data_IF_416715274579
#
_entry.id   IF_416715274579
#
_cell.length_a   1.000
_cell.length_b   1.000
_cell.length_c   1.000
_cell.angle_alpha   90.00
_cell.angle_beta   90.00
_cell.angle_gamma   90.00
#
_symmetry.space_group_name_H-M   'P 1'
#
loop_
_entity.id
_entity.type
_entity.pdbx_description
1 polymer ?
#
# COMPACT_ATOMS: atom_id res chain seq x y z
N UNK A 1 40.39 -28.24 4.10
CA UNK A 1 39.41 -27.11 3.75
C UNK A 1 38.22 -27.57 4.90
N UNK A 2 37.46 -26.52 5.15
CA UNK A 2 36.22 -26.47 6.20
C UNK A 2 35.40 -25.75 5.00
N UNK A 3 34.32 -26.80 5.22
CA UNK A 3 32.87 -27.06 4.65
C UNK A 3 32.03 -26.79 5.20
N UNK A 4 31.27 -25.34 5.41
CA UNK A 4 29.80 -25.43 6.19
C UNK A 4 28.82 -25.64 5.28
N UNK A 5 27.60 -25.80 6.47
CA UNK A 5 26.61 -25.70 5.55
C UNK A 5 25.87 -24.21 5.92
N UNK A 6 24.70 -24.13 4.91
CA UNK A 6 23.87 -22.98 5.56
C UNK A 6 22.22 -23.43 5.53
N UNK A 7 21.91 -22.98 6.21
CA UNK A 7 19.98 -23.63 6.49
C UNK A 7 19.13 -22.02 5.91
N UNK A 8 18.49 -22.51 4.91
CA UNK A 8 17.61 -21.63 4.72
C UNK A 8 16.82 -21.12 5.96
N UNK A 9 16.60 -19.89 6.46
CA UNK A 9 15.55 -19.81 7.39
C UNK A 9 14.07 -19.66 6.83
N UNK A 10 13.45 -20.88 7.28
CA UNK A 10 11.59 -20.16 6.70
C UNK A 10 11.29 -19.38 7.71
N UNK A 11 11.50 -18.28 6.79
CA UNK A 11 10.38 -16.76 8.39
C UNK A 11 8.99 -17.56 8.94
N UNK A 12 9.47 -17.95 9.74
CA UNK A 12 8.01 -18.35 10.44
C UNK A 12 6.77 -16.46 10.74
N UNK A 13 5.84 -16.84 10.60
CA UNK A 13 4.87 -15.86 11.05
C UNK A 13 4.83 -14.97 12.12
N UNK A 14 5.60 -15.78 13.36
CA UNK A 14 5.92 -15.12 14.79
C UNK A 14 7.64 -14.05 13.90
N UNK A 15 8.27 -14.03 13.19
CA UNK A 15 9.35 -13.52 13.11
C UNK A 15 8.80 -11.81 12.27
N UNK A 16 7.85 -11.45 11.49
CA UNK A 16 7.72 -10.53 10.94
C UNK A 16 6.09 -10.64 10.88
N UNK A 17 5.51 -9.22 11.60
CA UNK A 17 4.10 -9.09 11.60
C UNK A 17 3.45 -7.29 11.54
N UNK A 18 2.65 -7.38 10.51
CA UNK A 18 2.28 -5.90 10.44
C UNK A 18 0.87 -5.48 10.61
N UNK A 19 0.51 -4.27 10.16
CA UNK A 19 -0.73 -3.37 10.43
C UNK A 19 -0.46 -2.63 9.26
N UNK A 20 -1.59 -2.49 8.38
CA UNK A 20 -1.66 -1.35 7.48
C UNK A 20 -2.87 -0.53 7.78
N UNK A 21 -2.96 0.52 7.26
CA UNK A 21 -4.02 1.85 7.33
C UNK A 21 -4.37 2.66 6.25
N UNK A 22 -5.02 2.71 5.87
CA UNK A 22 -5.52 3.78 4.61
C UNK A 22 -6.64 4.73 4.56
N UNK A 23 -6.94 5.79 4.44
CA UNK A 23 -8.07 6.87 4.60
C UNK A 23 -7.87 7.80 3.03
N UNK A 24 -8.87 8.11 2.49
CA UNK A 24 -8.90 9.27 1.82
C UNK A 24 -8.86 11.06 2.23
N UNK A 25 -8.05 11.63 2.17
CA UNK A 25 -7.76 12.97 2.59
C UNK A 25 -8.38 14.22 1.46
N UNK A 26 -9.02 15.16 2.01
CA UNK A 26 -9.19 16.14 0.94
C UNK A 26 -8.07 17.17 0.77
N UNK A 27 -7.79 18.13 -0.33
CA UNK A 27 -7.10 19.16 0.37
C UNK A 27 -6.62 20.08 1.63
N UNK A 28 -7.84 20.14 2.43
CA UNK A 28 -7.38 20.41 3.45
C UNK A 28 -7.15 19.81 4.17
N UNK A 29 -6.62 18.43 4.24
CA UNK A 29 -5.69 17.58 5.05
C UNK A 29 -6.62 17.15 6.08
N UNK A 30 -8.32 16.99 5.74
CA UNK A 30 -9.26 16.27 6.47
C UNK A 30 -9.18 14.78 5.76
N UNK A 31 -9.70 14.02 6.63
CA UNK A 31 -10.58 12.77 6.44
C UNK A 31 -11.82 12.95 5.92
N UNK A 32 -12.29 12.31 4.48
CA UNK A 32 -13.02 12.35 3.79
C UNK A 32 -13.72 10.94 3.11
N UNK A 33 -14.99 10.61 3.06
CA UNK A 33 -15.50 9.66 2.00
C UNK A 33 -15.72 10.37 0.56
N UNK A 34 -15.88 12.06 0.60
CA UNK A 34 -16.80 12.98 -0.62
C UNK A 34 -15.14 13.57 -1.13
N UNK A 35 -15.09 13.68 -2.41
CA UNK A 35 -13.77 14.12 -2.93
C UNK A 35 -13.90 14.85 -3.90
N UNK A 36 -13.72 15.78 -4.53
CA UNK A 36 -14.29 16.19 -5.88
C UNK A 36 -12.70 16.07 -7.19
N UNK A 37 -13.77 15.63 -8.41
CA UNK A 37 -12.20 14.36 -9.29
C UNK A 37 -11.29 15.82 -9.67
N UNK A 38 -11.51 17.17 -9.46
CA UNK A 38 -10.45 17.91 -10.02
C UNK A 38 -9.26 18.37 -9.04
N UNK A 39 -9.79 18.28 -7.87
CA UNK A 39 -8.90 18.71 -6.64
C UNK A 39 -8.18 17.73 -5.97
N UNK A 40 -7.07 18.43 -5.34
CA UNK A 40 -5.95 17.88 -5.13
C UNK A 40 -6.00 16.91 -3.95
N UNK A 41 -7.11 15.85 -3.79
CA UNK A 41 -7.58 14.70 -2.83
C UNK A 41 -6.11 13.92 -2.51
N UNK A 42 -5.78 13.10 -1.57
CA UNK A 42 -4.89 11.73 -1.79
C UNK A 42 -5.36 10.59 -1.34
N UNK A 43 -4.90 9.42 -1.64
CA UNK A 43 -4.67 8.32 -0.42
C UNK A 43 -3.60 8.27 0.62
N UNK A 44 -3.72 8.46 2.11
CA UNK A 44 -2.71 8.65 2.35
C UNK A 44 -2.81 7.12 3.35
N UNK A 45 -1.38 6.18 3.17
CA UNK A 45 -1.44 5.30 3.85
C UNK A 45 -0.04 4.63 4.92
N UNK A 46 -0.62 4.27 5.90
CA UNK A 46 0.63 4.02 7.08
C UNK A 46 0.72 1.89 7.00
N UNK A 47 1.77 2.28 7.34
CA UNK A 47 1.65 0.88 7.97
C UNK A 47 3.13 0.63 8.70
N UNK A 48 3.06 -0.50 9.67
CA UNK A 48 3.77 -0.74 10.83
C UNK A 48 4.65 -2.05 10.05
N UNK A 49 5.40 -2.59 10.32
CA UNK A 49 6.02 -3.52 10.43
C UNK A 49 7.09 -4.04 11.81
N UNK A 50 6.46 -5.11 12.24
CA UNK A 50 7.01 -5.47 13.62
C UNK A 50 7.97 -7.06 13.97
N UNK A 51 9.14 -7.29 14.47
CA UNK A 51 9.58 -9.02 14.34
C UNK A 51 10.85 -8.38 14.35
N UNK A 52 11.27 -9.62 14.74
CA UNK A 52 12.96 -10.01 15.27
C UNK A 52 13.85 -9.36 13.45
N UNK A 53 13.26 -9.46 12.34
CA UNK A 53 13.66 -9.70 10.74
C UNK A 53 13.87 -8.38 10.52
N UNK A 54 13.39 -7.01 11.16
CA UNK A 54 13.19 -5.90 10.76
C UNK A 54 14.18 -5.28 10.04
N UNK A 55 15.06 -5.66 10.99
CA UNK A 55 16.65 -5.23 10.44
C UNK A 55 17.42 -5.57 9.38
N UNK A 56 16.76 -6.80 8.94
CA UNK A 56 16.82 -7.65 7.89
C UNK A 56 16.23 -7.46 6.70
N UNK A 57 14.81 -6.90 6.11
CA UNK A 57 14.45 -6.05 5.33
C UNK A 57 15.45 -5.75 4.39
N UNK A 58 15.34 -5.96 2.77
CA UNK A 58 15.96 -5.19 1.78
C UNK A 58 15.13 -5.53 0.83
N UNK A 59 14.98 -4.27 -0.15
CA UNK A 59 14.40 -4.52 -1.59
C UNK A 59 12.95 -3.46 -1.40
N UNK A 60 12.08 -3.35 -1.92
CA UNK A 60 11.06 -2.08 -1.90
C UNK A 60 9.35 -2.81 -1.52
N UNK A 61 9.27 -1.47 -0.84
CA UNK A 61 6.81 -1.93 -1.03
C UNK A 61 6.89 -1.45 -2.36
N UNK A 62 5.97 -1.73 -2.62
CA UNK A 62 5.16 -1.65 -3.88
C UNK A 62 3.32 -1.35 -3.55
N UNK A 63 2.92 -0.29 -3.42
CA UNK A 63 1.82 0.19 -3.10
C UNK A 63 0.58 0.58 -4.84
N UNK A 64 -0.30 0.04 -4.60
CA UNK A 64 -1.28 0.14 -5.98
C UNK A 64 -2.90 0.55 -5.42
N UNK A 65 -3.75 1.43 -5.13
CA UNK A 65 -4.69 1.97 -5.20
C UNK A 65 -5.60 1.49 -6.19
N UNK A 66 -6.74 0.73 -5.67
CA UNK A 66 -7.69 -0.28 -6.61
C UNK A 66 -8.76 0.48 -6.37
N UNK A 67 -9.90 1.08 -7.28
CA UNK A 67 -10.80 1.87 -7.54
C UNK A 67 -11.77 0.51 -8.35
N UNK A 68 -12.87 0.37 -7.40
CA UNK A 68 -13.96 -0.76 -8.23
C UNK A 68 -15.08 0.33 -8.22
N UNK A 69 -15.82 1.12 -9.34
CA UNK A 69 -16.78 1.48 -9.57
C UNK A 69 -18.49 0.73 -9.17
N UNK A 70 -18.48 1.68 -8.54
CA UNK A 70 -20.32 0.85 -8.28
C UNK A 70 -21.58 1.07 -9.10
N UNK A 71 -22.25 0.60 -9.10
CA UNK A 71 -23.11 0.48 -10.28
C UNK A 71 -22.87 0.60 -11.61
N UNK A 72 -22.18 0.35 -12.21
CA UNK A 72 -21.64 0.63 -13.90
C UNK A 72 -19.99 -0.09 -13.94
N UNK A 73 -20.72 -1.34 -15.06
CA UNK A 73 -19.92 -1.78 -15.26
C UNK A 73 -18.52 -2.71 -14.70
N UNK A 74 -17.88 -3.55 -15.28
CA UNK A 74 -16.60 -3.84 -14.74
C UNK A 74 -15.10 -2.48 -15.02
N UNK A 75 -15.06 -1.66 -14.21
CA UNK A 75 -14.01 -0.53 -14.64
C UNK A 75 -13.20 -0.84 -13.45
N UNK A 76 -12.45 -1.60 -12.80
CA UNK A 76 -10.77 -1.62 -12.11
C UNK A 76 -10.29 -0.42 -12.38
N UNK A 77 -9.92 0.42 -11.33
CA UNK A 77 -8.81 1.68 -12.21
C UNK A 77 -7.55 1.55 -10.77
N UNK A 78 -7.03 1.07 -11.85
CA UNK A 78 -5.22 0.95 -10.50
C UNK A 78 -4.57 2.04 -11.05
N UNK A 79 -3.94 2.65 -9.82
CA UNK A 79 -3.29 3.80 -9.76
C UNK A 79 -2.04 3.39 -10.42
N UNK A 80 -1.30 4.36 -10.95
CA UNK A 80 0.60 3.86 -11.10
C UNK A 80 0.65 2.72 -9.60
N UNK A 81 1.72 2.20 -9.56
CA UNK A 81 2.03 1.73 -8.33
C UNK A 81 3.25 2.60 -7.58
N UNK A 82 3.46 3.07 -6.01
CA UNK A 82 4.30 3.91 -5.62
C UNK A 82 5.61 2.95 -5.34
N UNK A 83 6.40 3.00 -5.37
CA UNK A 83 7.68 2.22 -4.71
C UNK A 83 8.13 3.61 -3.37
N UNK A 84 8.55 1.94 -2.68
CA UNK A 84 9.03 2.99 -1.33
C UNK A 84 10.26 2.45 -0.82
N UNK A 85 11.31 2.52 -0.94
CA UNK A 85 12.70 1.64 -0.54
C UNK A 85 12.26 1.30 0.97
N UNK A 86 12.48 0.08 1.09
CA UNK A 86 12.71 -0.64 2.86
C UNK A 86 13.85 0.53 3.79
N UNK A 87 13.68 1.01 4.70
CA UNK A 87 14.45 1.62 5.74
C UNK A 87 14.62 0.27 6.74
N UNK A 88 15.86 -0.62 6.64
CA UNK A 88 15.89 -0.84 7.77
C UNK A 88 15.83 0.01 9.76
N UNK A 89 15.27 -1.19 10.13
CA UNK A 89 14.86 -1.04 11.36
C UNK A 89 13.71 0.51 11.88
N UNK A 90 12.91 1.14 10.63
CA UNK A 90 11.91 2.14 10.48
C UNK A 90 10.58 1.45 11.30
N UNK A 91 10.55 0.46 10.94
CA UNK A 91 9.09 -0.31 11.46
C UNK A 91 7.54 0.53 11.23
N UNK A 92 8.15 1.62 10.82
CA UNK A 92 6.83 2.63 10.25
C UNK A 92 7.17 3.22 9.11
N UNK A 93 6.34 3.08 8.28
CA UNK A 93 6.45 3.56 6.95
C UNK A 93 4.96 4.11 6.17
N UNK A 94 5.35 5.60 5.77
CA UNK A 94 4.00 6.19 5.07
C UNK A 94 4.06 6.56 3.71
N UNK A 95 2.74 6.70 3.08
CA UNK A 95 2.95 7.38 1.68
C UNK A 95 1.49 7.89 1.58
N UNK A 96 1.45 9.03 0.77
CA UNK A 96 0.38 10.04 0.07
C UNK A 96 0.17 9.94 -1.57
N UNK A 97 -0.74 9.02 -1.71
CA UNK A 97 -1.03 8.57 -3.40
C UNK A 97 -1.81 9.80 -4.08
N UNK A 98 -1.61 10.80 -4.50
CA UNK A 98 -2.10 11.55 -4.94
C UNK A 98 -3.22 11.01 -6.26
N UNK A 99 -4.35 11.58 -6.35
CA UNK A 99 -5.53 10.89 -7.13
C UNK A 99 -6.24 12.04 -8.02
N UNK A 100 -5.94 13.04 -8.17
CA UNK A 100 -6.32 14.27 -8.49
C UNK A 100 -6.89 13.84 -10.24
N UNK A 101 -7.95 13.94 -10.50
CA UNK A 101 -8.24 13.34 -12.02
C UNK A 101 -7.73 12.16 -12.30
N UNK A 102 -7.86 11.36 -11.17
CA UNK A 102 -7.77 9.95 -11.89
C UNK A 102 -8.87 8.77 -11.64
N UNK A 103 -9.46 9.80 -11.31
CA UNK A 103 -11.26 8.63 -11.04
C UNK A 103 -12.62 9.51 -11.91
N UNK A 104 -12.95 9.08 -12.53
CA UNK A 104 -14.27 9.72 -13.07
C UNK A 104 -15.21 10.35 -12.18
N UNK A 105 -16.61 10.79 -12.40
CA UNK A 105 -17.51 10.73 -11.11
C UNK A 105 -18.48 9.95 -10.62
N UNK A 106 -18.42 9.34 -9.90
CA UNK A 106 -19.10 7.87 -9.18
C UNK A 106 -18.98 7.73 -8.17
N UNK A 107 -19.63 6.46 -7.31
CA UNK A 107 -18.95 5.93 -6.03
C UNK A 107 -18.13 4.73 -6.30
N UNK A 108 -17.13 4.83 -5.23
CA UNK A 108 -16.13 3.37 -5.64
C UNK A 108 -15.87 3.08 -4.28
N UNK A 109 -15.46 1.70 -4.14
CA UNK A 109 -14.94 0.90 -2.83
C UNK A 109 -13.13 1.13 -3.56
N UNK A 110 -12.83 1.49 -2.84
CA UNK A 110 -11.17 1.98 -2.37
C UNK A 110 -10.66 0.38 -1.97
N UNK A 111 -9.83 0.08 -2.28
CA UNK A 111 -8.53 -0.98 -1.50
C UNK A 111 -6.81 -0.37 -2.15
N UNK A 112 -6.55 -0.29 -1.03
CA UNK A 112 -5.03 -0.45 -0.67
C UNK A 112 -4.88 -1.71 -0.73
N UNK A 113 -3.74 -1.71 -2.06
CA UNK A 113 -2.65 -3.03 -2.15
C UNK A 113 -1.92 -2.65 -1.59
N UNK A 114 -0.93 -3.83 -0.62
CA UNK A 114 0.55 -3.35 0.01
C UNK A 114 1.44 -4.24 -0.73
N UNK A 115 2.54 -4.74 -1.30
CA UNK A 115 3.20 -5.63 -2.13
C UNK A 115 4.89 -5.55 -1.82
N UNK A 116 5.61 -6.38 -1.90
CA UNK A 116 7.17 -6.28 -1.62
C UNK A 116 7.97 -6.91 -2.65
N UNK A 117 8.61 -6.27 -3.32
CA UNK A 117 9.84 -6.97 -3.87
C UNK A 117 11.19 -6.75 -3.60
N UNK A 118 11.73 -8.06 -3.51
CA UNK A 118 13.00 -8.19 -2.55
C UNK A 118 14.12 -7.75 -3.48
N UNK A 119 15.61 -7.30 -3.06
CA UNK A 119 16.42 -6.60 -3.37
C UNK A 119 16.96 -7.30 -4.69
N UNK A 120 16.36 -8.57 -5.20
CA UNK A 120 16.69 -9.00 -6.79
C UNK A 120 15.69 -9.12 -7.63
N UNK A 121 14.31 -7.77 -7.48
CA UNK A 121 13.57 -7.76 -7.98
C UNK A 121 12.42 -8.75 -7.85
N UNK A 122 12.06 -9.86 -7.22
CA UNK A 122 11.20 -10.52 -7.15
C UNK A 122 10.86 -10.65 -6.12
N UNK A 123 8.72 -11.24 -6.82
CA UNK A 123 7.70 -10.64 -5.73
C UNK A 123 8.77 -11.41 -4.12
N UNK A 124 7.91 -10.26 -3.04
CA UNK A 124 8.65 -10.59 -1.48
C UNK A 124 7.19 -11.49 -0.78
N UNK A 125 7.66 -11.80 0.83
CA UNK A 125 6.80 -13.45 1.18
C UNK A 125 5.38 -11.60 2.07
N UNK A 126 6.02 -10.33 2.09
CA UNK A 126 4.84 -9.80 2.84
C UNK A 126 4.29 -8.79 1.88
N UNK A 127 3.07 -8.53 1.92
CA UNK A 127 2.01 -8.06 1.72
C UNK A 127 1.02 -7.93 2.62
N UNK A 128 0.02 -7.38 2.02
CA UNK A 128 -1.66 -6.89 2.82
C UNK A 128 -2.12 -5.94 1.97
N UNK A 129 -3.62 -5.85 2.38
CA UNK A 129 -4.52 -5.11 1.72
C UNK A 129 -5.22 -4.54 2.90
N UNK A 130 -5.99 -3.47 2.37
CA UNK A 130 -7.07 -2.69 3.32
C UNK A 130 -7.87 -2.09 2.35
N UNK A 131 -9.52 -1.74 3.24
CA UNK A 131 -10.54 -1.74 2.27
C UNK A 131 -10.56 -0.45 2.97
N UNK A 132 -10.59 0.49 2.13
CA UNK A 132 -10.79 2.04 2.76
C UNK A 132 -12.18 2.66 2.81
N UNK A 133 -13.04 2.11 2.34
CA UNK A 133 -14.64 1.61 2.11
C UNK A 133 -14.73 3.15 0.98
N UNK A 134 -16.37 3.06 1.28
CA UNK A 134 -17.11 3.63 0.24
C UNK A 134 -16.64 5.27 -0.24
N UNK A 135 -15.99 6.00 -1.63
CA UNK A 135 -15.83 7.05 -1.62
C UNK A 135 -16.39 7.55 -2.90
N UNK A 136 -17.37 8.86 -2.71
CA UNK A 136 -18.24 9.40 -3.57
C UNK A 136 -17.01 10.21 -4.21
N UNK A 137 -17.16 10.78 -5.94
CA UNK A 137 -16.53 11.26 -6.48
C UNK A 137 -17.20 12.09 -7.23
N UNK A 138 -17.24 13.71 -6.87
CA UNK A 138 -18.15 14.41 -7.57
C UNK A 138 -17.31 15.16 -8.50
N UNK A 139 -17.76 16.03 -9.57
CA UNK A 139 -17.32 17.09 -10.49
C UNK A 139 -16.35 17.96 -9.72
#
# INVERSE_FOLDING_TARGET
>A
MATGEFQVMKVPAEQLTGILHGQVVDPGAQPTNVVRQREGWTVDVSWEVTGELIDWLAGCWQLEIIADLLGGGETRHPSPPVELTFTPGSGRYTASIPMRGQLSPGTYDLVVNLTTTTAAGTAGALGGFVVISKILVKE
#
